data_IF_751420733781
#
_entry.id   IF_751420733781
#
_cell.length_a   1.000
_cell.length_b   1.000
_cell.length_c   1.000
_cell.angle_alpha   90.00
_cell.angle_beta   90.00
_cell.angle_gamma   90.00
#
_symmetry.space_group_name_H-M   'P 1'
#
loop_
_entity.id
_entity.type
_entity.pdbx_description
1 polymer ?
#
# COMPACT_ATOMS: atom_id res chain seq x y z
N UNK A 1 33.25 11.46 31.55
CA UNK A 1 32.79 9.68 31.31
C UNK A 1 30.74 10.22 30.32
N UNK A 2 31.05 11.72 30.77
CA UNK A 2 29.11 12.03 30.26
C UNK A 2 28.79 12.53 28.94
N UNK A 3 30.34 12.80 28.19
CA UNK A 3 30.34 13.48 27.02
C UNK A 3 29.90 12.82 25.45
N UNK A 4 30.69 11.29 25.55
CA UNK A 4 30.65 10.61 24.62
C UNK A 4 29.83 9.63 24.56
N UNK A 5 28.72 9.53 25.47
CA UNK A 5 27.43 8.53 25.28
C UNK A 5 26.49 9.79 24.49
N UNK A 6 26.27 11.07 24.99
CA UNK A 6 25.82 11.78 23.92
C UNK A 6 25.90 11.52 22.97
N UNK A 7 27.22 11.80 22.20
CA UNK A 7 27.40 12.24 20.47
C UNK A 7 27.25 10.52 20.07
N UNK A 8 27.55 9.34 20.61
CA UNK A 8 27.07 8.48 20.00
C UNK A 8 25.60 7.73 19.79
N UNK A 9 24.28 8.51 20.72
CA UNK A 9 23.14 8.26 20.79
C UNK A 9 22.69 9.84 19.45
N UNK A 10 23.12 10.79 19.77
CA UNK A 10 23.01 11.90 18.78
C UNK A 10 23.51 11.10 17.33
N UNK A 11 24.79 10.56 16.83
CA UNK A 11 24.74 9.80 15.69
C UNK A 11 23.94 8.45 15.14
N UNK A 12 23.82 7.44 16.07
CA UNK A 12 22.89 6.72 15.76
C UNK A 12 21.23 7.44 15.09
N UNK A 13 20.45 8.59 16.21
CA UNK A 13 19.36 8.76 15.30
C UNK A 13 19.43 9.89 14.10
N UNK A 14 20.71 10.01 14.11
CA UNK A 14 21.18 11.00 12.53
C UNK A 14 20.91 9.96 11.85
N UNK A 15 21.74 9.00 11.93
CA UNK A 15 21.68 7.79 10.89
C UNK A 15 20.00 6.91 10.64
N UNK A 16 19.76 6.91 11.85
CA UNK A 16 18.23 6.50 11.36
C UNK A 16 17.17 7.36 10.81
N UNK A 17 17.22 8.66 11.29
CA UNK A 17 16.20 10.11 10.28
C UNK A 17 16.48 9.74 9.15
N UNK A 18 17.71 9.48 8.22
CA UNK A 18 18.41 9.49 7.26
C UNK A 18 17.70 7.69 6.80
N UNK A 19 17.58 6.74 7.44
CA UNK A 19 16.53 6.02 7.03
C UNK A 19 15.39 6.10 6.76
N UNK A 20 14.48 7.18 7.62
CA UNK A 20 13.19 7.26 6.68
C UNK A 20 13.05 8.22 5.79
N UNK A 21 13.96 8.33 4.94
CA UNK A 21 14.34 9.21 3.43
C UNK A 21 14.02 8.53 2.43
N UNK A 22 14.62 7.33 2.84
CA UNK A 22 14.35 5.56 2.21
C UNK A 22 13.02 5.22 1.61
N UNK A 23 12.06 5.81 2.55
CA UNK A 23 10.93 5.11 1.92
C UNK A 23 10.53 3.70 1.98
N UNK A 24 11.28 3.17 2.28
CA UNK A 24 11.34 1.95 3.15
C UNK A 24 12.31 1.57 4.18
N UNK A 25 12.00 0.96 4.80
CA UNK A 25 13.13 0.31 5.97
C UNK A 25 14.50 -0.61 5.28
N UNK A 26 14.96 0.02 4.80
CA UNK A 26 16.00 -0.59 4.58
C UNK A 26 17.01 -0.89 6.28
N UNK A 27 16.81 -1.84 6.65
CA UNK A 27 17.17 -3.15 7.50
C UNK A 27 18.40 -3.08 7.04
N UNK A 28 19.62 -2.50 7.42
CA UNK A 28 21.34 -2.92 7.00
C UNK A 28 20.99 -4.29 8.04
N UNK A 29 21.19 -5.59 7.55
CA UNK A 29 21.15 -6.93 8.08
C UNK A 29 22.85 -6.98 8.44
N UNK A 30 23.14 -6.55 9.42
CA UNK A 30 24.99 -6.65 9.88
C UNK A 30 24.80 -8.38 9.88
N UNK A 31 25.87 -9.35 8.92
CA UNK A 31 25.54 -11.01 8.93
C UNK A 31 26.74 -11.03 9.72
N UNK A 32 26.47 -12.06 10.86
CA UNK A 32 27.38 -12.64 11.64
C UNK A 32 28.07 -13.36 10.24
N UNK A 33 29.51 -13.33 10.79
CA UNK A 33 30.37 -14.15 10.17
C UNK A 33 30.56 -15.55 10.81
N UNK A 34 30.51 -16.90 10.32
CA UNK A 34 30.76 -17.50 10.51
C UNK A 34 31.66 -18.19 9.92
N UNK A 35 33.19 -18.40 10.47
CA UNK A 35 34.40 -18.86 10.18
C UNK A 35 34.27 -20.31 9.34
N UNK A 36 34.75 -20.17 8.18
CA UNK A 36 35.10 -21.87 7.59
C UNK A 36 35.95 -21.60 6.55
N UNK A 37 37.03 -22.24 7.17
CA UNK A 37 38.60 -22.83 7.08
C UNK A 37 38.68 -23.06 5.03
N UNK A 38 40.03 -22.62 4.32
CA UNK A 38 40.73 -22.82 3.45
C UNK A 38 40.28 -23.23 2.16
N UNK A 39 40.84 -22.63 0.97
CA UNK A 39 41.81 -23.27 -0.43
C UNK A 39 42.11 -22.45 -1.13
N UNK A 40 43.43 -22.41 -0.96
CA UNK A 40 44.10 -21.18 -2.25
C UNK A 40 43.77 -21.33 -4.17
N UNK A 41 43.60 -19.73 -4.32
CA UNK A 41 43.88 -19.85 -5.78
C UNK A 41 44.29 -18.31 -6.36
N UNK A 42 45.30 -18.54 -6.81
CA UNK A 42 45.52 -16.96 -6.99
C UNK A 42 45.36 -16.41 -8.32
N UNK A 43 45.07 -15.57 -8.57
CA UNK A 43 45.09 -15.03 -9.90
C UNK A 43 44.39 -13.32 -9.88
N UNK A 44 44.81 -12.36 -10.70
CA UNK A 44 45.31 -10.96 -10.77
C UNK A 44 44.00 -9.78 -10.25
N UNK A 45 44.60 -8.85 -9.98
CA UNK A 45 44.15 -7.73 -9.59
C UNK A 45 43.72 -6.53 -10.49
N UNK A 46 43.01 -5.91 -10.77
CA UNK A 46 43.04 -4.86 -11.19
C UNK A 46 42.52 -3.83 -10.44
N UNK A 47 43.53 -2.76 -10.62
CA UNK A 47 43.24 -1.61 -9.81
C UNK A 47 41.65 -1.07 -10.41
N UNK A 48 41.28 -0.27 -9.72
CA UNK A 48 39.80 0.79 -9.42
C UNK A 48 39.58 1.41 -8.92
N UNK A 49 40.20 3.00 -8.39
CA UNK A 49 39.74 3.61 -7.56
C UNK A 49 38.54 4.23 -8.08
N UNK A 50 37.38 4.57 -7.11
CA UNK A 50 36.27 5.47 -6.77
C UNK A 50 34.93 5.01 -5.67
N UNK A 51 35.58 5.77 -5.17
CA UNK A 51 35.24 6.54 -4.00
C UNK A 51 33.74 6.70 -4.08
N UNK A 52 32.75 6.43 -4.12
CA UNK A 52 31.17 6.84 -4.36
C UNK A 52 30.66 5.98 -3.75
N UNK A 53 30.27 6.43 -2.19
CA UNK A 53 29.26 5.92 -1.31
C UNK A 53 27.84 5.67 -2.47
N UNK A 54 27.69 4.35 -2.79
CA UNK A 54 26.35 3.76 -3.86
C UNK A 54 25.45 3.74 -2.37
N UNK A 55 24.25 4.69 -2.45
CA UNK A 55 23.24 3.59 -1.99
C UNK A 55 22.38 2.59 -2.70
N UNK A 56 22.58 1.53 -1.92
CA UNK A 56 22.68 -0.23 -2.70
C UNK A 56 21.63 -0.06 -3.40
N UNK A 57 21.71 -0.01 -4.88
CA UNK A 57 20.23 0.00 -5.69
C UNK A 57 20.17 -1.62 -5.44
N UNK A 58 18.60 -1.73 -5.19
CA UNK A 58 18.20 -3.09 -5.27
C UNK A 58 18.41 -3.62 -6.52
N UNK A 59 19.10 -5.08 -6.81
CA UNK A 59 19.49 -5.59 -7.40
C UNK A 59 18.25 -6.43 -8.47
N UNK A 60 18.13 -5.93 -9.70
CA UNK A 60 17.12 -6.13 -10.89
C UNK A 60 15.88 -5.43 -11.17
N UNK A 61 15.93 -3.71 -10.21
CA UNK A 61 15.34 -2.87 -10.17
C UNK A 61 15.46 -1.65 -10.89
N UNK A 62 14.59 -1.21 -12.20
CA UNK A 62 15.08 -0.03 -13.13
C UNK A 62 14.60 1.30 -12.10
N UNK A 63 16.06 2.09 -11.89
CA UNK A 63 15.72 3.41 -11.53
C UNK A 63 15.40 4.58 -12.19
N UNK A 64 13.77 4.84 -12.16
CA UNK A 64 13.20 5.71 -12.48
C UNK A 64 13.29 7.11 -11.90
N UNK A 65 13.96 6.96 -10.58
CA UNK A 65 14.03 8.62 -9.45
C UNK A 65 15.13 7.94 -8.70
N UNK A 66 16.50 8.95 -8.35
CA UNK A 66 17.38 8.72 -7.28
C UNK A 66 16.75 8.12 -5.90
N UNK A 67 15.57 9.00 -5.43
CA UNK A 67 14.91 8.38 -3.98
C UNK A 67 14.33 7.12 -4.14
N UNK A 68 14.00 6.59 -3.68
CA UNK A 68 13.44 5.10 -3.16
C UNK A 68 12.35 5.48 -3.34
N UNK A 69 11.34 6.55 -2.56
CA UNK A 69 10.14 6.01 -1.84
C UNK A 69 9.30 6.94 -3.77
N UNK A 70 10.30 7.70 -4.42
CA UNK A 70 9.94 8.20 -5.61
C UNK A 70 9.55 7.02 -6.53
N UNK A 71 11.03 6.50 -6.72
CA UNK A 71 11.42 5.49 -7.06
C UNK A 71 10.42 3.90 -7.25
N UNK A 72 9.83 3.90 -5.95
CA UNK A 72 8.73 2.39 -5.72
C UNK A 72 7.38 3.20 -6.21
N UNK A 73 7.16 4.47 -6.41
CA UNK A 73 6.13 5.35 -6.80
C UNK A 73 6.02 4.62 -7.95
N UNK A 74 6.73 5.49 -9.02
CA UNK A 74 7.27 6.01 -10.64
C UNK A 74 6.84 3.93 -11.18
N UNK A 75 7.63 2.96 -10.17
CA UNK A 75 7.43 1.78 -11.00
C UNK A 75 5.62 1.36 -10.58
N UNK A 76 5.26 1.72 -9.53
CA UNK A 76 3.89 1.43 -9.21
C UNK A 76 2.89 1.89 -10.19
N UNK A 77 3.53 3.58 -11.04
CA UNK A 77 2.58 3.86 -11.86
C UNK A 77 2.72 3.10 -13.30
N UNK A 78 3.91 2.48 -13.39
CA UNK A 78 4.60 1.72 -14.61
C UNK A 78 3.96 0.64 -14.91
N UNK A 79 3.81 0.09 -13.67
CA UNK A 79 3.46 -1.41 -13.64
C UNK A 79 1.88 -1.62 -13.89
N UNK A 80 0.65 -0.40 -13.80
CA UNK A 80 -0.52 -0.09 -13.55
C UNK A 80 -0.53 -0.41 -15.37
N UNK A 81 0.14 -0.07 -16.08
CA UNK A 81 0.27 -0.11 -17.77
C UNK A 81 -0.15 -1.98 -18.57
N UNK A 82 0.11 -2.74 -17.41
CA UNK A 82 -0.51 -3.71 -17.71
C UNK A 82 -2.04 -3.91 -17.75
N UNK A 83 -2.77 -3.03 -17.00
CA UNK A 83 -4.05 -3.46 -16.78
C UNK A 83 -4.77 -1.80 -17.25
N UNK A 84 -4.09 -1.08 -17.88
CA UNK A 84 -4.27 -0.41 -18.49
C UNK A 84 -4.74 1.47 -17.69
N UNK A 85 -4.43 0.92 -16.71
CA UNK A 85 -4.31 2.26 -14.65
C UNK A 85 -3.39 3.36 -15.58
N UNK A 86 -2.31 3.06 -16.23
CA UNK A 86 -1.23 4.01 -17.08
C UNK A 86 -1.23 3.23 -18.62
N UNK A 87 -0.30 4.63 -18.82
CA UNK A 87 0.59 4.46 -20.13
C UNK A 87 2.01 4.34 -20.11
N UNK A 88 2.78 3.28 -20.97
CA UNK A 88 3.90 3.53 -20.79
C UNK A 88 4.88 5.18 -21.18
N UNK A 89 4.29 5.86 -22.34
CA UNK A 89 4.80 6.72 -22.87
C UNK A 89 4.45 8.11 -21.57
N UNK A 90 3.12 8.15 -21.01
CA UNK A 90 2.75 8.98 -20.06
C UNK A 90 3.52 8.63 -19.30
N UNK A 91 3.67 7.51 -18.36
CA UNK A 91 5.07 7.34 -17.08
C UNK A 91 6.06 8.28 -17.04
N UNK A 92 7.03 7.45 -18.31
CA UNK A 92 8.31 7.93 -18.76
C UNK A 92 8.11 9.08 -18.79
N UNK A 93 7.35 10.09 -19.43
CA UNK A 93 7.38 11.49 -19.79
C UNK A 93 7.33 12.11 -18.86
N UNK A 94 6.76 11.57 -17.66
CA UNK A 94 6.33 12.37 -16.21
C UNK A 94 7.47 12.23 -15.73
N UNK A 95 8.24 11.20 -15.60
CA UNK A 95 9.49 10.88 -14.72
C UNK A 95 10.53 11.42 -15.72
N UNK A 96 10.76 11.74 -16.70
CA UNK A 96 11.31 12.93 -17.67
C UNK A 96 11.66 13.94 -17.04
N UNK A 97 10.12 14.50 -17.09
CA UNK A 97 9.98 15.90 -16.69
C UNK A 97 10.13 16.42 -15.05
N UNK A 98 10.11 15.44 -14.29
CA UNK A 98 9.73 15.84 -12.79
C UNK A 98 11.32 15.50 -12.83
N UNK A 99 11.92 14.94 -13.26
CA UNK A 99 13.70 14.37 -13.38
C UNK A 99 14.64 15.45 -13.56
N UNK A 100 14.15 16.33 -14.86
CA UNK A 100 14.15 17.48 -15.81
C UNK A 100 14.35 19.05 -14.42
N UNK A 101 12.93 18.75 -14.16
CA UNK A 101 12.51 20.13 -13.40
C UNK A 101 13.33 20.06 -12.13
N UNK A 102 13.90 18.93 -11.57
CA UNK A 102 14.09 18.72 -10.07
C UNK A 102 13.60 17.88 -9.11
N UNK A 103 13.98 16.69 -8.71
CA UNK A 103 13.19 15.97 -8.09
C UNK A 103 12.49 16.21 -6.81
N UNK A 104 11.33 16.79 -6.48
CA UNK A 104 10.41 17.37 -4.95
C UNK A 104 9.10 16.41 -5.15
N UNK A 105 8.36 16.60 -4.30
CA UNK A 105 6.86 16.24 -4.10
C UNK A 105 5.96 17.43 -4.90
N UNK A 106 6.56 18.71 -5.01
CA UNK A 106 5.99 19.77 -5.31
C UNK A 106 5.87 19.13 -7.06
N UNK A 107 6.86 19.01 -7.69
CA UNK A 107 7.10 18.78 -9.03
C UNK A 107 6.40 17.51 -9.77
N UNK A 108 6.62 16.22 -8.60
CA UNK A 108 6.03 15.38 -8.62
C UNK A 108 4.69 15.29 -8.85
N UNK A 109 3.82 15.96 -7.56
CA UNK A 109 2.29 16.68 -7.83
C UNK A 109 1.62 17.04 -9.02
N UNK A 110 2.63 18.33 -9.28
CA UNK A 110 1.93 19.04 -10.38
C UNK A 110 2.09 18.38 -11.90
N UNK A 111 3.17 17.52 -11.94
CA UNK A 111 3.66 16.74 -13.15
C UNK A 111 2.06 15.51 -13.45
N UNK A 112 2.05 14.74 -12.27
CA UNK A 112 0.89 13.47 -12.40
C UNK A 112 -0.41 14.35 -12.20
N UNK A 113 -0.76 15.32 -11.50
CA UNK A 113 -1.77 16.50 -11.71
C UNK A 113 -2.35 16.38 -12.82
N UNK A 114 -1.36 16.99 -13.61
CA UNK A 114 -1.63 17.69 -14.98
C UNK A 114 -1.46 16.14 -16.01
N UNK A 115 -1.43 15.57 -15.62
CA UNK A 115 -1.58 14.31 -16.31
C UNK A 115 -3.29 13.96 -16.31
N UNK A 116 -2.94 13.69 -14.75
CA UNK A 116 -4.84 13.35 -14.66
C UNK A 116 -5.78 13.99 -15.63
N UNK A 117 -5.57 15.70 -15.33
CA UNK A 117 -6.16 16.74 -15.83
C UNK A 117 -6.70 16.80 -17.15
N UNK A 118 -5.66 16.38 -17.70
CA UNK A 118 -5.04 16.36 -19.36
C UNK A 118 -5.96 14.93 -19.78
N UNK A 119 -6.44 14.09 -19.14
CA UNK A 119 -6.95 12.83 -19.65
C UNK A 119 -8.60 13.00 -19.19
N UNK A 120 -8.95 13.75 -18.20
CA UNK A 120 -10.13 14.14 -18.07
C UNK A 120 -11.12 14.83 -18.68
N UNK A 121 -9.91 15.90 -19.73
CA UNK A 121 -10.72 16.99 -20.56
C UNK A 121 -10.84 16.21 -21.74
N UNK A 122 -12.22 16.29 -22.69
CA UNK A 122 -12.33 15.79 -24.04
C UNK A 122 -10.84 16.78 -24.89
N UNK A 123 -10.63 15.97 -25.30
CA UNK A 123 -9.72 17.35 -26.35
C UNK A 123 -10.52 17.89 -27.66
N UNK A 124 -10.07 19.38 -27.69
CA UNK A 124 -10.84 20.23 -28.42
C UNK A 124 -11.72 19.63 -29.76
N UNK A 125 -12.58 19.67 -30.39
CA UNK A 125 -13.43 19.37 -31.16
C UNK A 125 -13.31 17.37 -31.24
N UNK A 126 -12.92 17.14 -30.11
CA UNK A 126 -12.89 15.31 -30.76
C UNK A 126 -14.27 14.67 -29.75
N UNK A 127 -14.60 13.61 -30.08
CA UNK A 127 -15.99 13.02 -29.28
C UNK A 127 -15.73 11.75 -28.72
N UNK A 128 -14.70 11.03 -28.31
CA UNK A 128 -14.02 9.77 -28.17
C UNK A 128 -14.80 9.15 -27.67
N UNK A 129 -15.20 7.78 -28.02
CA UNK A 129 -16.18 6.71 -27.94
C UNK A 129 -16.01 6.60 -26.39
N UNK A 130 -17.25 5.88 -25.84
CA UNK A 130 -17.24 4.99 -24.35
C UNK A 130 -15.81 4.07 -23.68
N UNK A 131 -14.90 3.86 -24.92
CA UNK A 131 -14.31 2.70 -24.11
C UNK A 131 -12.75 3.72 -24.20
N UNK A 132 -12.36 4.86 -24.85
CA UNK A 132 -11.40 6.15 -25.14
C UNK A 132 -11.88 6.80 -23.57
N UNK A 133 -13.26 7.09 -23.54
CA UNK A 133 -13.75 7.88 -21.87
C UNK A 133 -13.12 6.65 -20.82
N UNK A 134 -13.40 5.80 -21.24
CA UNK A 134 -13.39 4.73 -19.87
C UNK A 134 -11.88 4.29 -19.03
N UNK A 135 -11.21 4.21 -20.11
CA UNK A 135 -9.65 3.92 -19.95
C UNK A 135 -9.04 5.26 -19.84
N UNK A 136 -9.45 6.32 -20.58
CA UNK A 136 -8.53 7.60 -20.10
C UNK A 136 -8.95 8.05 -18.73
N UNK A 137 -10.54 7.96 -18.12
CA UNK A 137 -10.88 8.06 -16.57
C UNK A 137 -10.12 6.75 -16.01
N UNK A 138 -9.57 5.85 -16.12
CA UNK A 138 -8.96 4.47 -15.42
C UNK A 138 -7.54 5.48 -14.87
N UNK A 139 -6.81 5.68 -16.19
CA UNK A 139 -5.47 6.28 -16.05
C UNK A 139 -5.15 7.47 -15.19
N UNK A 140 -6.67 8.51 -15.15
CA UNK A 140 -6.93 9.94 -14.67
C UNK A 140 -6.37 9.52 -13.07
N UNK A 141 -7.45 8.96 -12.72
CA UNK A 141 -7.60 8.23 -11.44
C UNK A 141 -6.26 7.76 -10.72
N UNK A 142 -5.62 6.60 -11.68
CA UNK A 142 -4.21 6.28 -11.10
C UNK A 142 -3.39 7.26 -10.98
N UNK A 143 -3.11 8.54 -11.61
CA UNK A 143 -2.42 9.47 -11.91
C UNK A 143 -2.74 10.35 -10.89
N UNK A 144 -4.03 10.67 -10.35
CA UNK A 144 -4.27 11.28 -9.13
C UNK A 144 -3.98 10.80 -8.29
N UNK A 145 -3.93 9.20 -8.16
CA UNK A 145 -3.46 8.48 -6.71
C UNK A 145 -2.07 8.72 -6.60
N UNK A 146 -1.27 8.75 -7.76
CA UNK A 146 0.40 8.88 -7.60
C UNK A 146 0.25 10.38 -6.90
N UNK A 147 -0.13 11.48 -7.27
CA UNK A 147 -0.49 12.60 -6.78
C UNK A 147 -0.70 13.21 -5.36
N UNK A 148 -1.41 12.25 -4.83
CA UNK A 148 -1.90 12.15 -3.55
C UNK A 148 -1.50 12.08 -2.77
N UNK A 149 -0.29 10.66 -3.11
CA UNK A 149 0.64 9.75 -1.92
C UNK A 149 1.86 10.90 -1.73
N UNK A 150 1.90 12.12 -2.36
CA UNK A 150 3.30 13.17 -2.17
C UNK A 150 2.62 14.31 -1.66
N UNK A 151 1.20 14.45 -1.76
CA UNK A 151 0.76 16.16 -1.85
C UNK A 151 0.93 16.12 -0.20
N UNK A 152 1.21 15.76 0.88
CA UNK A 152 1.81 16.38 2.03
C UNK A 152 2.97 16.43 2.31
N UNK A 153 4.16 16.83 1.20
CA UNK A 153 5.21 17.08 1.54
C UNK A 153 5.61 17.62 -0.05
N UNK A 154 4.49 18.39 -0.45
CA UNK A 154 4.40 19.85 -1.69
C UNK A 154 4.31 20.93 -1.06
N UNK A 155 4.21 22.45 -1.78
CA UNK A 155 4.14 23.60 -1.11
C UNK A 155 2.66 23.75 -1.53
N UNK A 156 1.70 22.73 -1.51
CA UNK A 156 0.24 22.99 -1.27
C UNK A 156 -0.79 21.57 -0.38
N UNK A 157 -0.04 21.46 0.45
CA UNK A 157 -0.25 20.10 1.43
C UNK A 157 -2.41 20.37 1.87
N UNK A 158 -2.85 21.69 1.98
CA UNK A 158 -3.81 21.58 2.14
C UNK A 158 -5.10 21.21 0.80
N UNK A 159 -4.69 21.01 -0.52
CA UNK A 159 -5.60 20.60 -1.34
C UNK A 159 -5.53 18.94 -1.76
N UNK A 160 -5.50 18.45 -0.43
CA UNK A 160 -5.27 16.77 -0.14
C UNK A 160 -6.41 16.19 -0.64
N UNK A 161 -7.60 16.57 -0.10
CA UNK A 161 -8.90 16.30 -0.21
C UNK A 161 -9.27 16.99 -1.55
N UNK A 162 -8.70 18.18 -1.98
CA UNK A 162 -9.68 18.22 -3.47
C UNK A 162 -8.83 17.21 -4.77
N UNK A 163 -7.61 16.90 -4.26
CA UNK A 163 -6.74 15.93 -4.98
C UNK A 163 -7.44 14.59 -5.13
N UNK A 164 -8.09 14.33 -3.51
CA UNK A 164 -8.58 13.03 -3.20
C UNK A 164 -10.01 13.39 -3.89
N UNK A 165 -10.98 14.06 -4.40
CA UNK A 165 -12.19 14.48 -4.87
C UNK A 165 -11.91 14.01 -6.32
N UNK A 166 -10.95 14.77 -6.92
CA UNK A 166 -10.30 14.63 -8.62
C UNK A 166 -10.66 13.15 -9.12
N UNK A 167 -9.47 12.30 -8.05
CA UNK A 167 -9.03 10.68 -8.01
C UNK A 167 -9.89 9.77 -8.09
N UNK A 168 -11.25 10.17 -7.29
CA UNK A 168 -12.64 9.67 -6.43
C UNK A 168 -13.03 9.83 -7.75
N UNK A 169 -13.63 11.07 -8.70
CA UNK A 169 -14.69 11.35 -9.36
C UNK A 169 -14.07 10.63 -10.70
N UNK A 170 -12.80 10.17 -10.99
CA UNK A 170 -12.01 9.86 -12.09
C UNK A 170 -12.43 8.35 -11.90
N UNK A 171 -12.58 7.70 -10.93
CA UNK A 171 -12.83 6.26 -10.55
C UNK A 171 -14.18 6.07 -10.53
N UNK A 172 -15.06 6.94 -10.45
CA UNK A 172 -16.44 6.70 -10.39
C UNK A 172 -17.19 7.11 -12.03
N UNK A 173 -16.17 7.86 -12.76
CA UNK A 173 -16.23 7.85 -14.12
C UNK A 173 -16.05 6.72 -14.63
N UNK A 174 -14.77 6.13 -14.37
CA UNK A 174 -14.34 4.96 -14.94
C UNK A 174 -15.67 3.91 -14.93
N UNK A 175 -16.29 3.50 -13.28
CA UNK A 175 -16.70 2.14 -12.75
C UNK A 175 -18.39 2.84 -13.83
N UNK A 176 -18.58 4.08 -14.14
CA UNK A 176 -20.43 4.24 -14.96
C UNK A 176 -20.19 3.84 -16.38
N UNK A 177 -18.52 4.19 -16.54
CA UNK A 177 -17.98 3.71 -18.14
C UNK A 177 -17.97 1.93 -18.36
N UNK A 178 -18.36 1.22 -17.26
CA UNK A 178 -17.44 0.03 -17.41
C UNK A 178 -18.88 -0.76 -17.54
N UNK A 179 -19.07 -1.82 -18.44
CA UNK A 179 -19.73 -2.72 -19.00
C UNK A 179 -20.09 -4.25 -18.72
N UNK A 180 -20.72 -5.01 -17.59
CA UNK A 180 -21.56 -4.20 -16.76
C UNK A 180 -20.55 -2.72 -15.99
N UNK A 181 -21.29 -1.80 -15.70
CA UNK A 181 -21.30 -1.11 -14.59
C UNK A 181 -21.06 -2.02 -13.18
N UNK A 182 -20.85 -1.61 -12.01
CA UNK A 182 -20.13 -2.32 -10.60
C UNK A 182 -22.05 -1.65 -10.34
N UNK A 183 -22.30 -2.59 -9.18
CA UNK A 183 -23.24 -2.64 -8.19
C UNK A 183 -22.68 -1.64 -7.27
N UNK A 184 -23.10 -0.18 -6.69
CA UNK A 184 -22.34 0.25 -6.18
C UNK A 184 -23.74 0.58 -4.83
N UNK A 185 -22.93 0.61 -3.54
CA UNK A 185 -23.67 0.97 -2.18
C UNK A 185 -23.03 1.67 -1.10
N UNK A 186 -23.71 2.10 -0.25
CA UNK A 186 -23.48 2.32 1.09
C UNK A 186 -23.84 1.61 2.31
N UNK A 187 -23.16 0.42 2.45
CA UNK A 187 -23.04 -0.71 3.73
C UNK A 187 -23.07 0.33 4.89
N UNK A 188 -24.06 -0.05 5.77
CA UNK A 188 -24.18 0.88 6.99
C UNK A 188 -22.86 0.36 7.84
N UNK A 189 -22.39 1.15 8.54
CA UNK A 189 -20.85 1.33 9.56
C UNK A 189 -21.11 2.91 10.29
N UNK A 190 -21.68 2.58 11.52
CA UNK A 190 -21.67 3.60 12.93
C UNK A 190 -22.66 4.90 11.69
N UNK A 191 -21.71 6.18 11.41
CA UNK A 191 -22.25 7.39 11.41
C UNK A 191 -22.16 7.82 9.85
N UNK A 192 -20.90 7.06 9.24
CA UNK A 192 -20.80 6.91 7.82
C UNK A 192 -20.62 5.57 7.41
N UNK A 193 -21.77 5.38 6.44
CA UNK A 193 -21.33 3.83 5.46
C UNK A 193 -20.28 3.70 4.83
N UNK A 194 -20.14 2.72 4.52
CA UNK A 194 -18.89 2.56 3.71
C UNK A 194 -19.13 2.24 2.33
N UNK A 195 -18.61 3.00 1.26
CA UNK A 195 -18.93 2.80 0.28
C UNK A 195 -18.23 1.51 -0.67
N UNK A 196 -18.89 0.71 -1.30
CA UNK A 196 -18.97 -0.40 -2.01
C UNK A 196 -19.11 0.00 -3.76
N UNK A 197 -17.88 -1.17 -4.33
CA UNK A 197 -18.62 -1.18 -5.83
C UNK A 197 -18.33 -2.76 -6.06
N UNK A 198 -19.93 -3.34 -6.16
CA UNK A 198 -19.36 -4.93 -6.88
C UNK A 198 -18.74 -4.84 -8.32
N UNK A 199 -17.86 -5.34 -9.15
CA UNK A 199 -17.60 -5.01 -10.35
C UNK A 199 -18.49 -7.09 -10.31
N UNK A 200 -19.11 -7.35 -11.68
CA UNK A 200 -19.78 -8.41 -11.87
C UNK A 200 -19.05 -8.65 -13.29
N UNK A 201 -18.56 -9.84 -13.78
CA UNK A 201 -18.05 -10.37 -15.19
C UNK A 201 -19.51 -9.76 -16.54
N UNK A 202 -20.68 -9.57 -16.21
CA UNK A 202 -21.76 -9.71 -17.05
C UNK A 202 -23.34 -9.55 -15.68
N UNK A 203 -24.16 -9.22 -16.33
CA UNK A 203 -25.57 -9.11 -15.78
C UNK A 203 -26.69 -10.17 -15.48
N UNK A 204 -25.77 -11.23 -15.83
CA UNK A 204 -26.78 -12.65 -16.30
C UNK A 204 -27.39 -12.65 -15.05
N UNK A 205 -26.87 -12.37 -13.73
CA UNK A 205 -27.58 -12.52 -12.36
C UNK A 205 -26.65 -14.23 -12.17
N UNK A 206 -26.13 -14.66 -12.48
CA UNK A 206 -25.00 -15.97 -12.35
C UNK A 206 -24.70 -15.89 -10.86
N UNK A 207 -25.22 -16.68 -10.15
CA UNK A 207 -24.25 -16.99 -8.60
C UNK A 207 -22.54 -17.36 -8.81
N UNK A 208 -22.07 -16.21 -8.66
CA UNK A 208 -20.41 -16.47 -8.79
C UNK A 208 -19.50 -16.50 -7.96
N UNK A 209 -18.52 -17.06 -7.53
CA UNK A 209 -17.94 -16.53 -6.34
C UNK A 209 -16.94 -15.43 -6.64
N UNK A 210 -16.70 -14.43 -5.20
CA UNK A 210 -16.51 -13.70 -5.19
C UNK A 210 -15.21 -12.99 -4.14
N UNK A 211 -14.53 -12.68 -4.55
CA UNK A 211 -13.33 -11.32 -3.74
C UNK A 211 -13.75 -10.11 -3.50
N UNK A 212 -13.49 -10.33 -1.62
CA UNK A 212 -13.48 -9.40 -1.00
C UNK A 212 -12.27 -8.09 -1.25
N UNK A 213 -11.58 -7.21 -1.63
CA UNK A 213 -10.34 -6.75 -1.52
C UNK A 213 -9.98 -5.65 -0.97
N UNK A 214 -9.44 -5.96 0.19
CA UNK A 214 -8.56 -4.96 0.87
C UNK A 214 -7.88 -4.26 0.70
N UNK A 215 -7.67 -3.09 0.34
CA UNK A 215 -6.58 -2.15 -0.05
C UNK A 215 -5.98 -1.75 1.50
N UNK A 216 -4.26 -1.35 1.49
CA UNK A 216 -3.63 -1.11 1.95
C UNK A 216 -3.85 0.20 2.99
N UNK A 217 -3.01 0.59 3.23
CA UNK A 217 -2.66 2.26 4.08
C UNK A 217 -2.90 3.24 3.12
N UNK A 218 -2.17 3.05 1.53
CA UNK A 218 -1.80 4.50 0.54
C UNK A 218 -2.58 4.68 -0.82
N UNK A 219 -2.80 2.95 -0.58
CA UNK A 219 -3.66 2.83 -1.93
C UNK A 219 -4.71 3.61 -2.40
N UNK A 220 -5.14 3.89 -3.48
CA UNK A 220 -6.56 4.28 -4.10
C UNK A 220 -7.20 2.87 -4.59
N UNK A 221 -8.68 3.19 -4.79
CA UNK A 221 -9.80 1.84 -5.61
C UNK A 221 -9.24 1.71 -6.50
N UNK A 222 -8.60 2.84 -7.41
CA UNK A 222 -7.88 2.55 -9.01
C UNK A 222 -6.78 1.22 -8.38
N UNK A 223 -6.40 0.97 -7.80
CA UNK A 223 -4.81 -0.16 -7.37
C UNK A 223 -5.73 -1.21 -7.30
N UNK A 224 -7.12 -1.35 -6.84
CA UNK A 224 -7.65 -2.69 -6.79
C UNK A 224 -8.02 -3.20 -8.33
N UNK A 225 -8.15 -2.16 -9.15
CA UNK A 225 -8.64 -2.59 -10.60
C UNK A 225 -7.38 -3.86 -10.81
N UNK A 226 -5.87 -2.96 -10.80
CA UNK A 226 -4.95 -4.06 -11.04
C UNK A 226 -4.49 -5.32 -10.14
N UNK A 227 -5.12 -5.28 -9.03
CA UNK A 227 -4.90 -6.16 -7.59
C UNK A 227 -5.82 -6.84 -7.51
N UNK A 228 -6.75 -7.16 -8.48
CA UNK A 228 -7.67 -8.36 -8.35
C UNK A 228 -8.94 -7.81 -9.30
N UNK A 229 -9.62 -6.80 -9.14
CA UNK A 229 -11.07 -6.70 -10.10
C UNK A 229 -10.77 -6.99 -11.73
N UNK A 230 -9.61 -6.71 -12.06
CA UNK A 230 -9.50 -7.22 -13.83
C UNK A 230 -8.95 -8.77 -13.80
N UNK A 231 -8.06 -8.96 -12.86
CA UNK A 231 -8.29 -10.95 -12.65
C UNK A 231 -9.42 -11.95 -12.09
N UNK A 232 -10.31 -11.09 -11.26
CA UNK A 232 -11.39 -11.55 -10.72
C UNK A 232 -12.58 -12.22 -12.30
N UNK A 233 -12.76 -10.64 -12.68
CA UNK A 233 -13.73 -10.24 -13.94
C UNK A 233 -13.12 -11.65 -15.34
N UNK A 234 -12.04 -11.80 -15.32
CA UNK A 234 -11.52 -12.53 -16.54
C UNK A 234 -11.41 -14.09 -16.32
N UNK A 235 -11.28 -14.55 -15.33
CA UNK A 235 -11.98 -15.81 -14.45
C UNK A 235 -13.55 -16.13 -13.92
N UNK A 236 -14.38 -15.18 -14.29
CA UNK A 236 -15.65 -15.55 -14.11
C UNK A 236 -16.02 -15.33 -12.61
N UNK A 237 -15.08 -14.68 -12.05
CA UNK A 237 -15.47 -14.18 -10.08
C UNK A 237 -16.32 -12.56 -10.13
N UNK A 238 -16.43 -12.37 -9.07
CA UNK A 238 -17.00 -10.99 -8.77
C UNK A 238 -16.27 -10.57 -7.73
N UNK A 239 -15.88 -9.47 -8.05
CA UNK A 239 -15.29 -8.71 -6.78
C UNK A 239 -15.44 -7.17 -6.30
N UNK A 240 -15.92 -7.47 -4.71
CA UNK A 240 -15.78 -6.12 -4.19
C UNK A 240 -14.45 -5.55 -3.84
N UNK A 241 -14.69 -4.24 -4.35
CA UNK A 241 -14.12 -3.07 -3.48
C UNK A 241 -14.73 -2.06 -2.83
N UNK A 242 -14.06 -1.44 -1.64
CA UNK A 242 -14.36 -0.83 -0.73
C UNK A 242 -13.32 0.07 -0.27
N UNK A 243 -14.17 1.34 0.49
CA UNK A 243 -13.38 2.30 1.24
C UNK A 243 -13.72 1.75 2.91
N UNK A 244 -12.69 1.45 3.62
CA UNK A 244 -13.04 1.22 4.62
C UNK A 244 -11.88 2.43 5.95
N UNK A 245 -12.67 2.48 7.10
CA UNK A 245 -12.04 3.38 8.10
C UNK A 245 -10.45 3.64 7.69
N UNK A 246 -9.76 4.80 8.04
CA UNK A 246 -8.40 5.14 7.31
C UNK A 246 -8.49 4.86 5.65
N UNK A 247 -8.88 4.76 4.99
CA UNK A 247 -8.97 4.98 3.45
C UNK A 247 -10.15 5.66 2.86
N UNK A 248 -9.83 6.16 1.46
CA UNK A 248 -10.40 6.64 0.80
C UNK A 248 -11.59 7.59 1.35
N UNK A 249 -12.91 7.45 1.13
CA UNK A 249 -13.41 8.60 1.09
C UNK A 249 -13.54 8.83 2.91
N UNK A 250 -13.98 7.33 3.40
CA UNK A 250 -13.33 7.49 4.55
C UNK A 250 -12.67 8.20 5.43
N UNK A 251 -11.29 8.55 4.78
CA UNK A 251 -10.38 9.23 5.56
C UNK A 251 -10.65 10.81 4.72
N UNK A 252 -10.58 10.63 4.09
CA UNK A 252 -9.87 11.92 3.14
C UNK A 252 -11.24 13.04 3.37
N UNK A 253 -12.23 12.42 3.03
CA UNK A 253 -13.80 13.57 3.70
C UNK A 253 -14.46 13.16 4.63
N UNK A 254 -14.70 12.07 5.14
CA UNK A 254 -15.31 11.84 6.74
C UNK A 254 -14.74 11.84 7.89
N UNK A 255 -12.86 11.63 7.53
CA UNK A 255 -12.04 11.69 8.69
C UNK A 255 -12.19 10.45 9.63
N UNK A 256 -12.51 9.73 9.27
CA UNK A 256 -12.59 8.21 9.87
C UNK A 256 -11.00 7.28 9.69
N UNK A 257 -10.92 7.16 11.30
CA UNK A 257 -9.48 6.74 10.91
C UNK A 257 -9.24 5.17 10.87
N UNK A 258 -7.89 4.58 10.72
CA UNK A 258 -7.87 3.00 11.35
C UNK A 258 -8.43 2.80 12.37
N UNK A 259 -8.97 1.06 12.51
CA UNK A 259 -9.28 0.66 13.65
C UNK A 259 -8.66 -0.89 13.52
N UNK A 260 -8.09 -0.80 14.94
CA UNK A 260 -7.55 -2.26 15.04
C UNK A 260 -8.90 -4.05 14.67
N UNK A 261 -9.83 -3.05 15.04
CA UNK A 261 -11.57 -4.47 14.75
C UNK A 261 -11.73 -4.08 12.98
N UNK A 262 -10.88 -4.49 11.96
CA UNK A 262 -11.51 -4.95 11.40
C UNK A 262 -12.47 -5.91 10.60
N UNK A 263 -12.94 -7.09 11.90
CA UNK A 263 -13.76 -7.71 11.62
C UNK A 263 -15.34 -7.00 11.46
N UNK A 264 -15.11 -5.48 12.63
CA UNK A 264 -16.33 -4.63 12.28
C UNK A 264 -16.34 -3.77 11.23
N UNK A 265 -15.62 -3.98 10.23
CA UNK A 265 -15.75 -3.52 8.78
C UNK A 265 -16.64 -4.75 8.08
N UNK A 266 -15.03 -5.57 7.95
CA UNK A 266 -15.55 -6.98 7.01
C UNK A 266 -17.17 -7.74 6.96
N UNK A 267 -17.48 -8.17 8.20
CA UNK A 267 -18.90 -9.00 8.74
C UNK A 267 -19.96 -8.01 7.79
N UNK A 268 -20.22 -6.67 8.22
CA UNK A 268 -21.19 -6.18 7.19
C UNK A 268 -21.00 -5.95 5.62
N UNK A 269 -20.28 -6.16 4.90
CA UNK A 269 -19.75 -6.89 3.86
C UNK A 269 -19.81 -7.71 3.40
N UNK A 270 -19.43 -8.56 4.00
CA UNK A 270 -20.26 -10.06 4.55
C UNK A 270 -21.63 -10.03 4.14
N UNK A 271 -22.43 -9.65 5.31
CA UNK A 271 -23.70 -9.64 5.25
C UNK A 271 -24.31 -8.94 3.88
N UNK A 272 -24.11 -8.04 3.58
CA UNK A 272 -24.47 -7.64 2.12
C UNK A 272 -24.58 -9.08 1.16
N UNK A 273 -23.10 -9.31 1.19
CA UNK A 273 -22.75 -10.35 0.01
C UNK A 273 -23.51 -11.55 -0.12
N UNK A 274 -23.62 -12.00 1.32
CA UNK A 274 -24.68 -13.11 0.96
C UNK A 274 -26.07 -13.15 0.90
N UNK A 275 -26.70 -11.99 0.91
CA UNK A 275 -27.96 -11.64 0.85
C UNK A 275 -28.37 -11.50 -0.41
N UNK A 276 -27.27 -11.64 -1.23
CA UNK A 276 -27.25 -11.41 -2.72
C UNK A 276 -27.56 -12.92 -3.78
N UNK A 277 -28.23 -12.93 -4.47
CA UNK A 277 -28.81 -13.86 -5.33
C UNK A 277 -27.80 -13.79 -6.47
N UNK A 278 -26.97 -13.48 -6.55
CA UNK A 278 -25.68 -13.41 -7.96
C UNK A 278 -24.26 -13.38 -7.31
N UNK A 279 -23.97 -14.18 -5.60
CA UNK A 279 -23.52 -14.60 -5.00
C UNK A 279 -23.46 -15.61 -4.81
N UNK A 280 -22.15 -16.30 -4.65
CA UNK A 280 -22.36 -17.89 -4.03
C UNK A 280 -21.91 -17.25 -2.53
N UNK A 281 -22.49 -17.43 -1.72
CA UNK A 281 -22.02 -17.60 -0.20
C UNK A 281 -21.12 -18.46 0.21
N UNK A 282 -20.71 -19.54 -0.25
CA UNK A 282 -20.10 -20.19 -0.35
C UNK A 282 -18.79 -20.23 -0.63
N UNK A 283 -18.30 -19.48 -1.58
CA UNK A 283 -17.24 -18.89 -1.87
C UNK A 283 -16.86 -17.63 -2.06
N UNK A 284 -17.11 -17.04 -1.08
CA UNK A 284 -16.29 -15.80 -0.60
C UNK A 284 -15.03 -16.13 0.13
N UNK A 285 -13.99 -14.80 -0.97
CA UNK A 285 -12.62 -14.96 -0.71
C UNK A 285 -12.02 -13.93 -0.41
N UNK A 286 -11.19 -13.47 0.71
CA UNK A 286 -10.83 -12.20 1.57
C UNK A 286 -9.27 -12.35 1.20
N UNK A 287 -9.01 -10.57 0.43
CA UNK A 287 -7.86 -10.43 0.03
C UNK A 287 -7.42 -9.30 0.92
N UNK A 288 -5.90 -9.13 1.18
CA UNK A 288 -5.14 -7.66 1.69
C UNK A 288 -4.21 -7.61 1.16
N UNK A 289 -3.91 -6.28 0.69
CA UNK A 289 -2.62 -6.05 0.15
C UNK A 289 -2.07 -4.76 0.80
N UNK A 290 -0.87 -4.77 0.87
CA UNK A 290 -0.25 -3.96 1.51
C UNK A 290 -0.24 -4.01 3.50
N UNK A 291 -0.56 -3.08 4.09
CA UNK A 291 -1.11 -2.66 5.04
C UNK A 291 -2.59 -3.72 5.43
N UNK A 292 -3.20 -4.01 4.13
CA UNK A 292 -4.11 -5.09 4.94
C UNK A 292 -3.72 -6.31 4.98
N UNK A 293 -2.81 -7.43 4.56
CA UNK A 293 -1.74 -8.20 4.91
C UNK A 293 -2.37 -8.68 6.73
N UNK A 294 -2.78 -7.48 6.96
CA UNK A 294 -2.97 -7.10 8.78
C UNK A 294 -4.26 -7.30 8.98
N UNK A 295 -5.52 -6.34 7.97
CA UNK A 295 -6.45 -6.15 8.45
C UNK A 295 -7.43 -7.49 8.10
N UNK A 296 -6.94 -8.11 6.65
CA UNK A 296 -7.56 -8.80 6.48
C UNK A 296 -7.86 -10.17 7.26
N UNK A 297 -6.51 -10.49 7.56
CA UNK A 297 -5.97 -11.70 8.81
C UNK A 297 -7.06 -11.42 10.01
N UNK A 298 -7.17 -10.21 10.19
CA UNK A 298 -7.66 -9.78 11.58
C UNK A 298 -9.43 -10.12 11.35
N UNK A 299 -9.64 -9.42 10.11
CA UNK A 299 -11.31 -9.97 10.25
C UNK A 299 -11.25 -11.32 10.26
N UNK A 300 -10.73 -11.88 9.21
CA UNK A 300 -10.88 -13.67 9.07
C UNK A 300 -10.72 -14.53 10.10
N UNK A 301 -9.93 -13.88 11.25
CA UNK A 301 -9.83 -14.78 12.89
C UNK A 301 -11.56 -14.40 13.34
N UNK A 302 -12.15 -13.95 13.12
CA UNK A 302 -13.78 -13.57 13.35
C UNK A 302 -14.67 -13.90 12.32
N UNK A 303 -14.62 -13.72 11.37
CA UNK A 303 -15.75 -13.70 10.16
C UNK A 303 -15.25 -15.39 9.33
N UNK A 304 -16.22 -16.08 10.23
CA UNK A 304 -15.93 -17.84 9.53
C UNK A 304 -16.59 -17.59 7.90
N UNK A 305 -17.51 -16.84 7.64
CA UNK A 305 -18.07 -17.03 6.38
C UNK A 305 -17.23 -16.83 5.17
N UNK A 306 -16.13 -16.14 5.65
CA UNK A 306 -14.75 -16.22 4.83
C UNK A 306 -14.19 -17.73 3.96
N UNK A 307 -14.11 -18.07 2.78
CA UNK A 307 -14.23 -19.52 2.67
C UNK A 307 -12.17 -19.52 2.25
N UNK A 308 -11.68 -18.13 1.89
CA UNK A 308 -10.09 -17.86 1.68
C UNK A 308 -9.38 -16.96 1.83
N UNK A 309 -8.55 -16.95 2.18
CA UNK A 309 -7.65 -15.98 2.95
C UNK A 309 -6.50 -15.35 2.26
N UNK A 310 -5.75 -14.30 1.34
CA UNK A 310 -4.81 -13.98 0.69
C UNK A 310 -4.16 -12.77 1.64
N UNK A 311 -3.40 -13.21 2.36
CA UNK A 311 -2.48 -11.85 2.70
C UNK A 311 -0.91 -11.42 1.92
N UNK A 312 -1.10 -10.02 1.43
CA UNK A 312 0.03 -9.71 0.51
C UNK A 312 0.53 -8.27 0.57
N UNK A 313 1.77 -8.53 1.85
CA UNK A 313 2.71 -9.37 2.30
C UNK A 313 1.92 -9.92 3.68
N UNK A 314 1.77 -11.28 3.90
CA UNK A 314 1.39 -11.86 5.45
C UNK A 314 2.34 -10.54 6.69
N UNK A 315 1.23 -9.65 7.57
CA UNK A 315 1.68 -8.93 8.03
C UNK A 315 0.81 -8.73 9.59
N UNK A 316 2.08 -9.04 10.77
CA UNK A 316 1.52 -9.32 11.73
C UNK A 316 1.37 -8.20 12.92
N UNK A 317 2.31 -7.44 12.85
CA UNK A 317 2.47 -6.00 13.82
C UNK A 317 2.76 -5.21 13.33
N UNK A 318 1.91 -4.15 12.08
CA UNK A 318 2.62 -3.05 11.34
C UNK A 318 3.43 -2.04 12.40
N UNK A 319 3.38 -1.64 13.32
CA UNK A 319 3.95 -1.12 14.37
C UNK A 319 5.32 -1.46 14.15
N UNK A 320 5.64 -2.89 14.15
CA UNK A 320 7.19 -3.06 13.79
C UNK A 320 7.98 -3.16 12.30
N UNK A 321 7.22 -2.32 11.19
CA UNK A 321 7.99 -1.92 10.17
C UNK A 321 8.46 -0.39 10.55
N UNK A 322 7.86 0.08 11.22
CA UNK A 322 9.10 1.53 10.97
C UNK A 322 9.82 1.22 12.43
N UNK A 323 11.20 2.15 11.70
CA UNK A 323 12.67 2.09 12.08
C UNK A 323 12.58 2.34 14.01
N UNK A 324 13.40 1.08 15.02
CA UNK A 324 13.79 0.78 15.49
C UNK A 324 13.52 2.26 16.88
N UNK A 325 14.20 3.10 16.17
CA UNK A 325 14.49 4.87 17.16
C UNK A 325 13.37 5.40 17.37
N UNK A 326 12.63 5.04 16.23
CA UNK A 326 11.21 5.85 15.78
C UNK A 326 9.77 4.88 16.96
N UNK A 327 10.59 3.69 16.78
CA UNK A 327 9.10 2.66 17.56
C UNK A 327 9.90 3.56 19.53
N UNK A 328 10.73 3.60 19.88
CA UNK A 328 11.80 3.51 21.04
C UNK A 328 11.04 5.12 21.82
N UNK A 329 10.20 5.73 20.62
CA UNK A 329 9.94 7.07 20.91
C UNK A 329 8.90 6.64 21.90
N UNK A 330 8.41 5.87 21.58
CA UNK A 330 6.43 5.31 22.06
C UNK A 330 6.91 4.67 23.40
N UNK A 331 6.51 5.67 24.53
CA UNK A 331 6.38 5.04 26.25
C UNK A 331 5.07 4.79 26.32
N UNK A 332 5.09 4.46 27.51
CA UNK A 332 3.19 4.10 28.86
C UNK A 332 3.03 5.58 28.83
N UNK A 333 3.74 6.73 29.14
CA UNK A 333 3.27 8.06 29.27
C UNK A 333 3.66 8.60 27.81
N UNK A 334 1.93 9.10 27.62
CA UNK A 334 1.99 10.39 26.53
C UNK A 334 2.84 11.58 26.67
N UNK A 335 2.72 12.29 27.92
CA UNK A 335 3.58 13.22 28.13
C UNK A 335 4.80 12.92 27.78
N UNK A 336 5.61 12.09 28.35
CA UNK A 336 7.09 11.72 27.84
C UNK A 336 7.13 11.64 26.48
N UNK A 337 6.22 10.93 25.85
CA UNK A 337 6.53 10.63 24.29
C UNK A 337 6.29 11.58 23.69
N UNK A 338 5.80 12.59 23.32
CA UNK A 338 5.46 13.74 22.96
C UNK A 338 6.32 14.72 23.50
N UNK A 339 6.79 14.80 24.51
CA UNK A 339 8.03 15.65 24.99
C UNK A 339 9.29 15.16 23.64
N UNK A 340 10.07 14.04 23.95
CA UNK A 340 11.06 13.53 23.04
C UNK A 340 10.84 14.21 21.77
N UNK A 341 9.12 13.85 20.62
CA UNK A 341 8.98 13.89 19.54
C UNK A 341 9.02 14.96 19.40
N UNK A 342 8.71 16.23 19.98
CA UNK A 342 8.56 17.44 19.72
C UNK A 342 9.59 18.38 20.07
N UNK A 343 10.61 18.29 21.35
CA UNK A 343 11.89 18.55 21.52
C UNK A 343 13.32 18.06 20.84
N UNK A 344 13.37 16.54 20.35
CA UNK A 344 14.45 16.15 20.20
C UNK A 344 14.46 15.51 18.48
N UNK A 345 12.87 15.22 18.02
CA UNK A 345 12.76 14.18 16.84
C UNK A 345 12.55 15.69 15.46
N UNK A 346 11.23 16.42 15.70
CA UNK A 346 10.60 17.17 14.75
C UNK A 346 11.77 18.17 14.98
N UNK A 347 12.23 19.06 15.31
CA UNK A 347 13.28 19.78 15.25
C UNK A 347 14.15 19.45 13.86
N UNK A 348 15.04 18.01 14.28
CA UNK A 348 15.83 17.21 13.34
C UNK A 348 15.35 16.62 11.99
N UNK A 349 13.89 16.63 11.82
CA UNK A 349 13.50 15.78 11.19
C UNK A 349 13.72 16.39 9.22
N UNK A 350 14.52 15.99 8.36
CA UNK A 350 14.80 16.23 7.04
C UNK A 350 13.02 16.17 6.51
N UNK A 351 13.10 17.34 5.34
CA UNK A 351 12.01 17.41 4.93
C UNK A 351 11.21 16.34 3.78
N UNK A 352 12.19 15.53 3.45
CA UNK A 352 11.39 14.20 3.04
C UNK A 352 11.01 13.23 4.58
N UNK A 353 11.93 13.05 5.46
CA UNK A 353 11.23 12.41 6.02
C UNK A 353 10.17 12.98 6.97
N UNK A 354 9.85 14.27 7.41
CA UNK A 354 8.59 15.15 7.87
C UNK A 354 7.25 14.29 6.90
N UNK A 355 7.97 15.05 5.53
CA UNK A 355 6.64 13.94 4.16
C UNK A 355 5.87 12.94 4.79
N UNK A 356 7.16 12.01 4.70
CA UNK A 356 7.12 10.67 5.39
C UNK A 356 6.19 10.12 6.06
N UNK A 357 6.89 10.76 7.35
CA UNK A 357 5.98 11.14 8.73
C UNK A 357 4.37 11.44 8.69
N UNK A 358 4.35 12.71 8.14
CA UNK A 358 2.99 13.08 8.39
C UNK A 358 2.00 12.33 7.18
N UNK A 359 2.25 11.35 5.74
CA UNK A 359 1.99 10.02 5.16
C UNK A 359 1.52 9.30 6.08
N UNK A 360 2.62 8.82 6.98
CA UNK A 360 2.36 7.48 7.49
C UNK A 360 1.40 7.72 8.89
N UNK A 361 1.65 8.81 9.38
CA UNK A 361 0.60 9.06 10.63
C UNK A 361 -0.86 9.77 10.52
N UNK A 362 -1.51 9.85 9.56
CA UNK A 362 -2.30 10.93 9.05
C UNK A 362 -3.60 9.70 9.10
N UNK A 363 -3.22 8.83 8.51
CA UNK A 363 -4.66 7.79 8.94
C UNK A 363 -4.68 6.92 10.13
N UNK A 364 -4.00 7.46 11.11
CA UNK A 364 -4.49 6.92 12.51
C UNK A 364 -4.58 8.00 13.40
N UNK A 365 -4.94 8.99 13.11
CA UNK A 365 -5.40 10.65 14.12
C UNK A 365 -5.50 11.64 13.16
N UNK A 366 -7.21 12.21 13.41
CA UNK A 366 -7.71 13.08 12.70
C UNK A 366 -6.55 14.66 12.99
N UNK A 367 -6.09 14.75 14.49
CA UNK A 367 -5.23 15.59 14.47
C UNK A 367 -3.98 16.17 13.59
N UNK A 368 -3.39 14.62 13.82
CA UNK A 368 -1.99 14.39 13.02
C UNK A 368 -2.67 14.84 10.93
N UNK A 369 -3.44 14.33 10.84
CA UNK A 369 -4.12 14.50 9.01
C UNK A 369 -4.13 16.03 9.15
N UNK A 370 -5.15 16.64 10.12
CA UNK A 370 -5.34 17.74 9.90
C UNK A 370 -4.21 19.08 10.34
N UNK A 371 -3.44 18.58 10.95
CA UNK A 371 -1.44 19.37 10.94
C UNK A 371 -1.22 18.81 9.73
N UNK A 372 -0.84 17.96 9.00
CA UNK A 372 -0.21 17.66 7.97
C UNK A 372 -0.78 18.44 6.67
N UNK A 373 -2.28 17.95 6.43
CA UNK A 373 -2.85 19.56 5.68
C UNK A 373 -2.44 20.86 5.67
N UNK A 374 -1.88 21.09 6.96
CA UNK A 374 -1.46 22.51 7.24
C UNK A 374 -0.06 22.96 7.17
N UNK A 375 0.74 22.02 6.05
CA UNK A 375 2.16 21.48 6.31
C UNK A 375 2.75 21.41 7.13
N UNK A 376 2.33 20.90 8.22
CA UNK A 376 3.18 20.93 9.86
C UNK A 376 3.23 19.68 9.90
N UNK A 377 3.99 19.29 10.77
CA UNK A 377 4.10 18.27 11.59
C UNK A 377 3.32 18.15 12.66
N UNK A 378 2.85 17.02 13.12
CA UNK A 378 1.84 16.66 13.84
C UNK A 378 2.81 17.00 15.35
N UNK A 379 2.09 17.22 16.15
CA UNK A 379 2.83 17.05 18.32
C UNK A 379 2.30 16.21 19.33
N UNK A 380 0.83 15.83 18.53
CA UNK A 380 0.60 14.29 19.31
C UNK A 380 1.43 13.04 18.94
N UNK A 381 2.37 12.26 18.85
CA UNK A 381 2.88 11.43 17.84
C UNK A 381 2.14 10.23 19.28
N UNK A 382 1.77 10.17 20.39
CA UNK A 382 1.72 8.92 21.04
C UNK A 382 0.45 8.00 20.68
N UNK A 383 -0.54 9.39 20.31
CA UNK A 383 -2.04 8.99 19.76
C UNK A 383 -1.76 7.84 18.27
N UNK A 384 -1.37 8.16 16.97
CA UNK A 384 -1.52 7.35 16.32
C UNK A 384 -0.56 6.43 16.12
N UNK A 385 0.98 6.51 16.92
CA UNK A 385 1.57 4.86 17.29
C UNK A 385 1.13 4.19 18.20
N UNK A 386 -0.11 4.72 19.39
CA UNK A 386 -0.45 4.16 19.97
C UNK A 386 -1.85 3.01 18.86
N UNK A 387 -2.36 3.51 17.91
CA UNK A 387 -3.39 3.37 17.31
C UNK A 387 -2.76 2.06 16.14
N UNK A 388 -1.45 2.72 15.96
CA UNK A 388 -0.62 1.54 15.06
C UNK A 388 -0.10 0.46 15.58
N UNK A 389 0.15 0.48 17.26
CA UNK A 389 0.52 -0.47 18.25
C UNK A 389 -0.97 -1.27 17.89
N UNK A 390 -1.76 -1.08 18.40
CA UNK A 390 -2.68 -1.66 18.49
C UNK A 390 -3.07 -2.79 17.09
N UNK A 391 -2.96 -2.83 15.96
CA UNK A 391 -2.98 -3.55 15.17
C UNK A 391 -2.41 -4.79 14.59
N UNK A 392 -1.79 -4.99 16.03
CA UNK A 392 -1.47 -6.41 16.25
C UNK A 392 -2.40 -7.56 16.19
N UNK A 393 -2.15 -8.91 15.69
CA UNK A 393 -2.84 -9.45 15.42
C UNK A 393 -2.34 -10.99 15.70
N UNK A 394 -1.37 -10.80 16.31
CA UNK A 394 -0.15 -11.91 16.68
C UNK A 394 -1.11 -12.82 17.47
N UNK A 395 -1.89 -12.32 18.90
CA UNK A 395 -2.90 -13.15 19.79
C UNK A 395 -3.97 -13.74 19.08
N UNK A 396 -4.45 -13.47 17.49
CA UNK A 396 -5.44 -13.75 16.88
C UNK A 396 -5.05 -14.40 15.84
N UNK A 397 -4.23 -14.42 15.71
CA UNK A 397 -3.86 -15.48 13.99
C UNK A 397 -4.01 -17.10 14.00
N UNK A 398 -3.86 -17.57 15.01
CA UNK A 398 -4.21 -18.73 15.30
C UNK A 398 -5.59 -18.95 15.00
N UNK A 399 -6.13 -18.03 15.27
CA UNK A 399 -8.29 -18.26 15.31
C UNK A 399 -8.24 -18.38 13.61
N UNK A 400 -7.76 -18.13 12.66
CA UNK A 400 -8.20 -18.28 11.30
C UNK A 400 -8.18 -19.79 11.08
N UNK A 401 -9.19 -20.04 10.32
CA UNK A 401 -9.57 -21.63 10.37
C UNK A 401 -9.61 -22.04 8.42
N UNK A 402 -9.94 -21.15 7.71
CA UNK A 402 -10.11 -21.15 6.30
C UNK A 402 -8.52 -21.17 5.87
N UNK A 403 -8.71 -21.70 4.41
CA UNK A 403 -7.19 -22.21 3.99
C UNK A 403 -6.46 -20.55 3.89
N UNK A 404 -5.83 -20.66 3.70
CA UNK A 404 -4.80 -19.36 3.63
C UNK A 404 -3.67 -18.92 3.02
N UNK A 405 -3.46 -18.29 1.79
CA UNK A 405 -2.06 -17.67 1.25
C UNK A 405 -1.23 -16.35 1.91
N UNK A 406 0.01 -16.97 2.08
CA UNK A 406 0.35 -15.73 2.62
C UNK A 406 1.59 -15.32 1.69
N UNK A 407 1.37 -14.82 0.82
CA UNK A 407 2.37 -13.93 0.34
C UNK A 407 3.95 -12.98 0.89
N UNK A 408 5.15 -13.69 0.18
CA UNK A 408 6.32 -12.75 0.31
C UNK A 408 7.17 -12.02 -0.70
N UNK A 409 7.88 -11.54 0.00
CA UNK A 409 8.60 -10.97 -1.56
C UNK A 409 9.94 -10.93 -1.49
N UNK A 410 11.00 -11.03 -2.09
CA UNK A 410 12.36 -11.47 -2.06
C UNK A 410 12.86 -10.36 -0.92
N UNK A 411 12.74 -9.16 -1.52
CA UNK A 411 12.97 -7.28 -0.98
C UNK A 411 12.06 -6.80 -0.46
N UNK A 412 11.42 -7.46 0.76
CA UNK A 412 10.11 -6.69 1.28
C UNK A 412 10.65 -5.56 2.00
N UNK A 413 10.12 -4.43 2.00
CA UNK A 413 10.57 -3.28 2.69
C UNK A 413 10.01 -2.98 3.83
N UNK A 414 8.52 -3.02 3.69
CA UNK A 414 7.90 -2.80 5.01
C UNK A 414 7.64 -3.42 5.78
N UNK A 415 7.40 -4.44 5.97
CA UNK A 415 7.22 -5.73 6.68
C UNK A 415 8.29 -7.55 6.40
N UNK A 416 9.78 -6.94 6.48
CA UNK A 416 10.55 -8.20 6.62
C UNK A 416 10.44 -9.34 7.53
N UNK A 417 10.28 -10.30 6.69
CA UNK A 417 9.98 -11.10 7.74
C UNK A 417 9.06 -11.38 8.25
N UNK A 418 7.88 -10.46 8.51
CA UNK A 418 6.75 -11.04 9.34
C UNK A 418 5.67 -11.87 7.96
N UNK A 419 5.87 -11.93 6.53
CA UNK A 419 5.17 -12.97 6.17
C UNK A 419 5.22 -14.90 6.42
N UNK A 420 7.08 -14.71 6.80
CA UNK A 420 7.26 -16.14 7.49
C UNK A 420 6.65 -16.17 8.63
N UNK A 421 7.20 -15.36 9.86
CA UNK A 421 6.09 -15.83 10.97
C UNK A 421 4.73 -15.68 10.57
N UNK A 422 4.31 -15.17 9.77
CA UNK A 422 2.89 -14.95 10.43
C UNK A 422 2.57 -17.01 9.56
N UNK A 423 2.92 -17.51 8.24
CA UNK A 423 2.49 -18.23 8.06
C UNK A 423 3.05 -19.40 8.91
N UNK A 424 3.96 -19.58 9.57
CA UNK A 424 4.52 -20.28 11.03
C UNK A 424 3.55 -20.90 11.76
N UNK A 425 2.82 -19.40 12.53
CA UNK A 425 1.79 -18.92 13.40
C UNK A 425 0.37 -19.37 13.02
N UNK A 426 0.17 -19.59 11.57
CA UNK A 426 -1.25 -20.31 11.63
C UNK A 426 -1.54 -21.61 11.05
N UNK A 427 -2.54 -21.95 12.03
CA UNK A 427 -2.99 -23.09 12.48
C UNK A 427 -3.98 -24.33 10.73
N UNK A 428 -4.14 -23.09 10.50
CA UNK A 428 -5.06 -23.50 9.37
C UNK A 428 -4.65 -24.27 8.21
N UNK A 429 -5.10 -24.95 6.85
CA UNK A 429 -4.48 -25.13 6.02
C UNK A 429 -3.68 -24.07 5.20
N UNK A 430 -2.55 -23.83 4.71
CA UNK A 430 -1.98 -22.80 4.34
C UNK A 430 -0.64 -22.99 3.42
N UNK A 431 -0.42 -22.11 2.76
CA UNK A 431 0.23 -21.97 1.77
C UNK A 431 0.92 -20.62 1.81
N UNK A 432 2.56 -20.76 1.56
CA UNK A 432 3.23 -20.06 1.50
C UNK A 432 4.29 -19.15 0.15
N UNK A 433 3.61 -18.07 -1.14
CA UNK A 433 4.49 -18.07 -2.02
C UNK A 433 5.72 -16.69 -1.77
N UNK A 434 6.94 -16.99 -2.29
CA UNK A 434 7.83 -15.83 -2.26
C UNK A 434 8.14 -15.52 -3.49
N UNK A 435 7.48 -14.14 -4.22
CA UNK A 435 7.75 -13.31 -5.41
C UNK A 435 9.35 -12.79 -5.36
N UNK A 436 9.86 -13.21 -6.56
CA UNK A 436 11.61 -13.07 -6.74
C UNK A 436 12.02 -12.18 -7.53
N UNK A 437 13.08 -11.65 -7.88
CA UNK A 437 13.62 -10.77 -8.93
C UNK A 437 14.14 -11.77 -10.18
N UNK A 438 13.81 -12.47 -9.62
CA UNK A 438 13.94 -13.48 -11.07
C UNK A 438 13.34 -13.27 -12.34
N UNK A 439 11.81 -12.59 -11.72
CA UNK A 439 10.61 -12.10 -12.63
C UNK A 439 10.47 -10.64 -12.45
N UNK A 440 10.90 -10.18 -11.88
CA UNK A 440 10.97 -8.72 -11.47
C UNK A 440 9.47 -8.49 -10.44
N UNK A 441 9.22 -9.27 -9.83
CA UNK A 441 8.11 -9.55 -8.58
C UNK A 441 8.61 -8.86 -7.36
N UNK A 442 9.77 -8.59 -6.54
CA UNK A 442 10.51 -8.80 -5.54
C UNK A 442 10.13 -7.85 -4.42
N UNK A 443 9.53 -6.74 -4.73
CA UNK A 443 9.39 -5.42 -4.26
C UNK A 443 8.10 -6.02 -3.54
N UNK A 444 7.68 -4.70 -2.33
CA UNK A 444 6.70 -4.98 -1.52
C UNK A 444 5.37 -4.73 -2.96
N UNK A 445 4.27 -5.93 -2.39
CA UNK A 445 3.25 -5.84 -3.56
C UNK A 445 3.71 -5.74 -4.93
N UNK A 446 4.84 -6.43 -5.43
CA UNK A 446 5.25 -6.82 -6.84
C UNK A 446 4.77 -5.54 -7.80
N UNK A 447 5.38 -3.87 -7.53
CA UNK A 447 4.85 -3.08 -8.38
C UNK A 447 5.32 -2.95 -9.77
N UNK A 448 6.16 -3.75 -10.21
CA UNK A 448 6.42 -3.93 -11.68
C UNK A 448 6.19 -5.16 -12.20
N UNK A 449 5.48 -5.83 -11.75
CA UNK A 449 4.72 -6.91 -11.87
C UNK A 449 3.16 -7.82 -11.25
N UNK A 450 2.24 -6.47 -11.27
CA UNK A 450 1.06 -6.86 -11.04
C UNK A 450 0.13 -8.01 -11.65
N UNK A 451 0.73 -8.40 -13.06
CA UNK A 451 -0.01 -9.67 -13.49
C UNK A 451 0.64 -11.33 -12.89
N UNK A 452 1.52 -11.05 -12.33
CA UNK A 452 2.59 -12.39 -11.80
C UNK A 452 1.53 -12.60 -10.28
N UNK A 453 1.38 -11.35 -9.71
CA UNK A 453 0.66 -11.02 -8.39
C UNK A 453 -0.56 -12.11 -8.60
N UNK A 454 -1.22 -11.11 -9.40
CA UNK A 454 -2.72 -12.12 -9.50
C UNK A 454 -2.90 -13.09 -9.97
N UNK A 455 -2.06 -13.86 -10.93
CA UNK A 455 -2.01 -14.99 -11.58
C UNK A 455 -1.34 -16.28 -10.02
N UNK A 456 -0.73 -15.75 -9.15
CA UNK A 456 -0.17 -17.02 -7.91
C UNK A 456 -1.84 -16.48 -7.53
N UNK A 457 -2.21 -15.05 -6.82
CA UNK A 457 -3.63 -15.18 -5.97
C UNK A 457 -4.31 -15.95 -6.50
N UNK A 458 -4.70 -15.89 -8.30
CA UNK A 458 -5.94 -16.60 -8.76
C UNK A 458 -6.03 -17.63 -8.78
N UNK A 459 -4.75 -18.39 -9.27
CA UNK A 459 -4.73 -19.39 -9.25
C UNK A 459 -4.79 -20.61 -8.28
N UNK A 460 -4.41 -20.13 -7.09
CA UNK A 460 -4.30 -20.79 -5.82
C UNK A 460 -5.97 -20.74 -5.00
N UNK A 461 -6.18 -19.62 -5.71
CA UNK A 461 -8.31 -19.47 -5.11
C UNK A 461 -9.15 -20.65 -6.05
N UNK A 462 -8.86 -20.47 -6.98
CA UNK A 462 -9.53 -21.52 -8.44
C UNK A 462 -9.20 -23.01 -7.81
N UNK A 463 -8.56 -23.10 -7.19
CA UNK A 463 -7.69 -24.80 -6.84
C UNK A 463 -8.48 -24.87 -5.42
N UNK A 464 -8.05 -23.82 -4.46
CA UNK A 464 -9.17 -23.59 -3.08
C UNK A 464 -10.79 -23.53 -2.97
N UNK A 465 -11.35 -22.70 -4.09
CA UNK A 465 -12.32 -23.13 -4.13
C UNK A 465 -13.35 -23.53 -5.96
N UNK A 466 -13.24 -24.54 -5.89
CA UNK A 466 -12.91 -25.39 -7.23
C UNK A 466 -15.11 -24.64 -7.27
N UNK A 467 -15.14 -24.38 -8.99
CA UNK A 467 -16.53 -24.82 -8.87
C UNK A 467 -17.24 -25.84 -9.03
N UNK A 468 -18.29 -25.50 -8.49
CA UNK A 468 -19.36 -26.84 -8.01
C UNK A 468 -19.89 -27.22 -9.27
#
# INVERSE_FOLDING_TARGET
>A
MTHESQDASHLSRRTALAGLVGGAGVALATGCTSNGTSAQGVAPRPTASATGSSVGATPGVMTLFRDPAFNFSGLWALGGAGFGGSEVGEVLTAVNTINKAGLSSQTYVETFKKLGDQLMRAPEGSKPDRQTRRLRALRAAQYYAQALFFVLGSDTPESEEELYRAGRGAWDKFCELCDPAPVTAGIPYGKTPLPVWLFRPDDSGKQRPTVLLTNGSDGQNVDMWAYGVSAALERDWNALVYDGPGQGQLLFVNRVVFTPRWETVVTPLVDWLVARSDVDAGRIALTGLSMAGNLAPRAAAFEKRIAALVAMPGCLEPWLGFPQEIREILTSNKEQTNNVWNKEIVPELPAAAAATMKKRFEPFSVPAMLAARQGKVFTDFYTPAKSIEALTITSVVGRITMPTLVLDYEYEQFYPGQPRTMFDKLTSPKDYVKLTAATGAQLHCSPMAPQQHCDVVFDWLQETLPGR
#
